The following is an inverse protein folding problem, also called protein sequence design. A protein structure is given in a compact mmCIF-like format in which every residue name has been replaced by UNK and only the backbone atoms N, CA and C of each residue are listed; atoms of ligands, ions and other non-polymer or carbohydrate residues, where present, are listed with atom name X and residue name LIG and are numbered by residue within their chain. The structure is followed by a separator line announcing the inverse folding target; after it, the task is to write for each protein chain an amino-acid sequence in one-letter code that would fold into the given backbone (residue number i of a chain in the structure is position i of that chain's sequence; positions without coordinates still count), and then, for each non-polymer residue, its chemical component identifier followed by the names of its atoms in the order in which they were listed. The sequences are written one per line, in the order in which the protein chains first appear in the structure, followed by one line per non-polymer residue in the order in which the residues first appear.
data_IF_336648355239
#
_entry.id   IF_336648355239
#
_cell.length_a   1.000
_cell.length_b   1.000
_cell.length_c   1.000
_cell.angle_alpha   90.00
_cell.angle_beta   90.00
_cell.angle_gamma   90.00
#
_symmetry.space_group_name_H-M   'P 1'
#
loop_
_entity.id
_entity.type
_entity.pdbx_description
1 polymer ?
#
# COMPACT_ATOMS: atom_id res chain seq x y z
N UNK A 1 18.01 9.62 -11.25
CA UNK A 1 16.92 10.12 -11.77
C UNK A 1 15.75 9.15 -11.84
N UNK A 2 14.86 9.10 -11.04
CA UNK A 2 13.79 8.01 -11.41
C UNK A 2 12.83 8.22 -12.49
N UNK A 3 12.57 6.77 -13.01
CA UNK A 3 12.14 7.18 -14.71
C UNK A 3 10.81 7.36 -13.85
N UNK A 4 9.90 8.50 -15.04
CA UNK A 4 8.40 9.29 -14.44
C UNK A 4 7.75 8.60 -14.60
N UNK A 5 7.81 6.79 -15.29
CA UNK A 5 6.92 5.76 -15.17
C UNK A 5 7.01 5.07 -13.60
N UNK A 6 8.22 4.71 -13.34
CA UNK A 6 8.36 4.12 -12.21
C UNK A 6 8.26 5.05 -10.75
N UNK A 7 8.18 6.86 -11.01
CA UNK A 7 7.96 7.40 -10.09
C UNK A 7 5.99 7.22 -10.01
N UNK A 8 5.63 7.06 -10.82
CA UNK A 8 3.96 6.71 -10.78
C UNK A 8 3.40 5.78 -10.21
N UNK A 9 4.28 4.75 -10.17
CA UNK A 9 3.53 3.36 -9.55
C UNK A 9 4.43 3.57 -7.89
N UNK A 10 5.63 4.60 -7.73
CA UNK A 10 5.68 4.91 -6.16
C UNK A 10 4.81 5.49 -5.51
N UNK A 11 4.01 6.86 -6.81
CA UNK A 11 3.00 7.50 -5.59
C UNK A 11 1.74 6.38 -5.53
N UNK A 12 1.45 5.52 -6.64
CA UNK A 12 0.09 4.92 -6.62
C UNK A 12 0.71 4.03 -5.11
N UNK A 13 1.62 3.35 -5.02
CA UNK A 13 1.55 2.74 -3.82
C UNK A 13 1.58 3.54 -2.55
N UNK A 14 2.34 4.66 -2.30
CA UNK A 14 1.88 5.62 -1.18
C UNK A 14 0.57 5.87 -1.21
N UNK A 15 0.09 6.43 -2.41
CA UNK A 15 -1.63 6.93 -2.09
C UNK A 15 -2.65 5.82 -1.60
N UNK A 16 -1.79 4.64 -2.25
CA UNK A 16 -3.16 3.02 -1.33
C UNK A 16 -2.56 3.15 -0.42
N UNK A 17 -1.18 3.19 0.11
CA UNK A 17 -0.98 2.49 1.51
C UNK A 17 -1.60 3.83 2.20
N UNK A 18 -1.55 4.71 2.01
CA UNK A 18 -2.14 5.55 2.79
C UNK A 18 -3.64 5.73 3.29
N UNK A 19 -4.45 5.30 2.02
CA UNK A 19 -5.62 5.21 1.93
C UNK A 19 -6.21 3.79 2.61
N UNK A 20 -6.16 2.84 2.52
CA UNK A 20 -5.82 1.55 3.73
C UNK A 20 -5.58 2.13 4.74
N UNK A 21 -4.26 2.54 5.59
CA UNK A 21 -4.21 3.10 7.01
C UNK A 21 -5.33 3.86 7.32
N UNK A 22 -6.44 5.17 6.73
CA UNK A 22 -7.21 5.36 6.45
C UNK A 22 -8.63 4.57 6.78
N UNK A 23 -8.51 3.80 6.38
CA UNK A 23 -10.08 2.96 6.29
C UNK A 23 -9.95 2.13 7.13
N UNK A 24 -8.58 2.00 7.97
CA UNK A 24 -8.46 0.87 9.18
C UNK A 24 -8.84 1.89 10.59
N UNK A 25 -8.40 3.62 10.41
CA UNK A 25 -8.43 3.95 11.29
C UNK A 25 -8.85 4.10 12.79
N UNK A 26 -9.93 4.28 12.32
CA UNK A 26 -11.06 4.00 13.42
C UNK A 26 -11.36 2.26 13.66
N UNK A 27 -11.06 1.29 12.99
CA UNK A 27 -11.36 0.13 13.18
C UNK A 27 -10.34 -0.52 14.47
N UNK A 28 -11.13 -1.80 15.22
CA UNK A 28 -10.49 -2.92 15.70
C UNK A 28 -10.49 -4.42 15.22
N UNK A 29 -9.71 -4.79 15.05
CA UNK A 29 -10.13 -6.05 14.16
C UNK A 29 -11.13 -6.92 14.75
N UNK A 30 -12.11 -6.77 15.55
CA UNK A 30 -13.66 -6.95 15.55
C UNK A 30 -14.61 -6.48 14.55
N UNK A 31 -14.39 -5.46 14.22
CA UNK A 31 -15.16 -4.33 13.24
C UNK A 31 -14.62 -4.37 12.03
N UNK A 32 -13.34 -5.05 11.67
CA UNK A 32 -13.07 -5.12 10.57
C UNK A 32 -13.48 -6.49 10.11
N UNK A 33 -13.59 -7.93 11.15
CA UNK A 33 -13.93 -8.92 10.26
C UNK A 33 -15.59 -8.98 10.53
N UNK A 34 -16.04 -7.87 10.48
CA UNK A 34 -17.76 -8.10 10.16
C UNK A 34 -18.16 -7.09 9.25
N UNK A 35 -16.91 -6.41 8.66
CA UNK A 35 -17.37 -5.58 7.66
C UNK A 35 -16.84 -5.88 6.30
N UNK A 36 -17.17 -6.62 6.04
CA UNK A 36 -17.11 -7.15 4.45
C UNK A 36 -16.50 -6.28 3.62
N UNK A 37 -17.47 -4.86 3.11
CA UNK A 37 -17.27 -3.58 2.57
C UNK A 37 -15.51 -3.00 2.71
N UNK A 38 -14.96 -2.72 3.90
CA UNK A 38 -14.06 -2.78 4.25
C UNK A 38 -12.57 -3.05 4.26
N UNK A 39 -13.30 -5.27 4.54
CA UNK A 39 -12.06 -5.77 4.01
C UNK A 39 -11.77 -5.49 2.19
N UNK A 40 -12.96 -5.02 1.11
CA UNK A 40 -12.74 -5.47 0.02
C UNK A 40 -11.85 -4.03 -0.24
N UNK A 41 -12.07 -3.11 0.57
CA UNK A 41 -11.58 -1.70 -0.20
C UNK A 41 -10.29 -1.92 0.68
N UNK A 42 -9.89 -2.20 1.79
CA UNK A 42 -8.43 -2.66 1.99
C UNK A 42 -8.05 -3.35 0.92
N UNK A 43 -8.24 -4.65 0.94
CA UNK A 43 -7.57 -6.00 -0.07
C UNK A 43 -7.25 -5.07 -1.51
N UNK A 44 -8.29 -4.42 -1.70
CA UNK A 44 -8.31 -3.70 -3.35
C UNK A 44 -6.82 -2.99 -3.06
N UNK A 45 -6.81 -1.81 -2.36
CA UNK A 45 -5.59 -1.26 -2.11
C UNK A 45 -4.29 -2.31 -1.89
N UNK A 46 -4.18 -3.30 -1.23
CA UNK A 46 -3.09 -3.87 -1.33
C UNK A 46 -2.96 -4.70 -2.61
N UNK A 47 -3.67 -4.92 -3.24
CA UNK A 47 -3.57 -5.29 -4.80
C UNK A 47 -2.83 -4.46 -5.75
N UNK A 48 -3.10 -2.93 -5.56
CA UNK A 48 -2.74 -2.05 -6.10
C UNK A 48 -1.18 -1.64 -6.17
N UNK A 49 -1.04 -1.66 -4.71
CA UNK A 49 0.58 -2.00 -4.30
C UNK A 49 1.06 -2.84 -4.67
N UNK A 50 0.87 -4.11 -4.97
CA UNK A 50 1.53 -5.34 -4.95
C UNK A 50 1.78 -4.92 -6.57
N UNK A 51 0.60 -4.80 -7.53
CA UNK A 51 0.80 -4.73 -8.75
C UNK A 51 2.09 -3.15 -9.82
N UNK A 52 1.69 -2.42 -8.65
CA UNK A 52 2.81 -0.93 -9.00
C UNK A 52 3.98 -1.66 -8.97
N UNK A 53 4.72 -2.26 -7.46
CA UNK A 53 5.44 -3.11 -7.28
C UNK A 53 6.51 -3.92 -8.08
N UNK A 54 5.27 -5.03 -8.70
CA UNK A 54 5.66 -5.51 -10.10
C UNK A 54 6.70 -5.29 -11.13
N UNK A 55 5.56 -3.64 -11.51
CA UNK A 55 6.23 -2.48 -12.76
C UNK A 55 7.02 -2.01 -12.62
N UNK A 56 7.71 -1.49 -10.99
CA UNK A 56 8.91 -0.95 -11.13
C UNK A 56 10.02 -1.53 -12.05
N UNK A 57 10.80 -0.70 -12.57
CA UNK A 57 12.19 -1.45 -13.32
C UNK A 57 12.80 -1.72 -12.10
N UNK A 58 13.96 -3.01 -12.37
CA UNK A 58 14.67 -3.66 -11.77
C UNK A 58 15.74 -2.48 -11.40
N UNK A 59 16.30 -1.26 -12.36
CA UNK A 59 17.20 -0.46 -11.68
C UNK A 59 16.46 0.96 -10.59
N UNK A 60 15.26 0.69 -10.85
CA UNK A 60 14.14 1.48 -9.26
C UNK A 60 14.35 0.25 -7.82
N UNK A 61 13.93 -0.91 -8.15
CA UNK A 61 13.88 -2.29 -6.87
C UNK A 61 15.40 -1.84 -6.60
N UNK A 62 16.66 -1.84 -7.55
CA UNK A 62 18.27 -2.15 -7.08
C UNK A 62 18.42 -0.61 -5.96
N UNK A 63 18.22 0.71 -6.58
CA UNK A 63 17.84 2.02 -6.00
C UNK A 63 17.53 1.62 -4.43
N UNK A 64 16.27 1.35 -4.30
CA UNK A 64 15.23 1.29 -3.07
C UNK A 64 15.21 -0.33 -2.54
N UNK A 65 16.31 -0.74 -2.64
CA UNK A 65 16.21 -2.42 -2.09
C UNK A 65 16.46 -2.15 -0.17
N UNK A 66 16.80 -0.87 0.41
CA UNK A 66 16.12 -0.58 1.71
C UNK A 66 14.70 -0.54 1.65
N UNK A 67 13.70 -0.27 0.64
CA UNK A 67 12.17 -0.07 1.48
C UNK A 67 11.64 -1.64 1.11
N UNK A 68 10.82 -1.35 2.22
CA UNK A 68 10.15 -2.81 2.47
C UNK A 68 9.04 -3.26 2.11
N UNK A 69 9.14 -3.29 0.60
CA UNK A 69 8.61 -3.87 -0.46
C UNK A 69 7.75 -4.71 0.13
N UNK A 70 6.19 -4.85 0.03
CA UNK A 70 5.11 -6.00 0.64
C UNK A 70 4.93 -6.62 -0.09
N UNK A 71 5.76 -7.88 -0.96
CA UNK A 71 5.38 -8.80 -1.78
C UNK A 71 3.91 -9.33 -1.46
N UNK A 72 2.98 -8.48 -1.53
CA UNK A 72 1.45 -8.89 -0.91
C UNK A 72 1.33 -10.20 -1.80
N UNK A 73 1.16 -10.69 -2.87
CA UNK A 73 0.40 -11.46 -3.77
C UNK A 73 0.94 -13.07 -2.86
N UNK A 74 1.91 -13.07 -2.47
CA UNK A 74 2.40 -14.61 -1.51
C UNK A 74 2.00 -14.68 -0.32
N UNK A 75 1.41 -13.47 0.46
CA UNK A 75 0.68 -13.80 1.54
C UNK A 75 -0.38 -13.64 1.89
N UNK A 76 -1.11 -12.93 0.62
CA UNK A 76 -2.97 -13.37 0.92
C UNK A 76 -3.36 -14.55 -0.17
N UNK A 77 -3.13 -15.16 -0.67
CA UNK A 77 -3.20 -16.38 -1.62
C UNK A 77 -2.80 -17.81 -0.35
N UNK A 78 -3.73 -18.01 0.52
CA UNK A 78 -3.60 -19.02 1.17
C UNK A 78 -4.90 -19.70 1.80
N UNK A 79 -5.05 -21.01 1.42
CA UNK A 79 -6.22 -21.39 1.66
C UNK A 79 -6.89 -21.47 3.34
N UNK A 80 -7.94 -21.11 3.57
CA UNK A 80 -8.79 -20.87 4.75
C UNK A 80 -9.16 -19.02 5.20
N UNK A 81 -10.47 -19.05 5.33
CA UNK A 81 -11.39 -17.75 5.16
C UNK A 81 -10.30 -16.81 6.63
N UNK A 82 -9.77 -17.21 7.26
CA UNK A 82 -9.34 -16.53 8.46
C UNK A 82 -8.27 -16.09 8.86
N UNK A 83 -7.30 -17.15 8.06
CA UNK A 83 -5.67 -16.87 7.99
C UNK A 83 -5.43 -15.67 7.42
N UNK A 84 -6.14 -15.52 6.55
CA UNK A 84 -6.09 -14.48 5.29
C UNK A 84 -6.75 -13.38 6.04
N UNK A 85 -7.52 -12.76 6.59
CA UNK A 85 -8.01 -11.99 7.48
C UNK A 85 -6.39 -11.16 7.61
N UNK A 86 -6.10 -11.74 8.69
CA UNK A 86 -5.54 -11.69 10.10
C UNK A 86 -4.12 -11.10 9.38
N UNK A 87 -3.40 -11.77 8.32
CA UNK A 87 -2.71 -11.27 7.09
C UNK A 87 -2.74 -10.13 6.92
N UNK A 88 -3.95 -9.89 6.02
CA UNK A 88 -4.37 -8.24 5.56
C UNK A 88 -4.03 -6.92 6.77
N UNK A 89 -4.87 -7.73 7.85
CA UNK A 89 -5.00 -6.50 9.08
C UNK A 89 -3.43 -6.51 8.92
N UNK A 90 -2.89 -7.50 9.97
CA UNK A 90 -1.60 -7.41 10.31
C UNK A 90 -0.68 -6.76 9.10
N UNK A 91 -0.43 -6.76 7.95
CA UNK A 91 0.28 -5.92 6.52
C UNK A 91 -0.43 -4.54 7.02
N UNK A 92 -1.69 -3.81 6.90
CA UNK A 92 -2.16 -2.78 7.31
C UNK A 92 -1.35 -2.04 8.26
N UNK A 93 -1.62 -2.85 9.65
CA UNK A 93 -1.22 -1.96 10.54
C UNK A 93 0.58 -1.80 11.24
N UNK A 94 0.88 -3.04 10.42
CA UNK A 94 2.53 -3.35 10.78
C UNK A 94 3.54 -2.95 9.66
N UNK A 95 3.00 -3.16 8.64
CA UNK A 95 4.18 -3.23 7.37
C UNK A 95 3.91 -1.95 6.48
N UNK A 96 2.48 -1.23 6.42
CA UNK A 96 2.25 -0.16 5.00
C UNK A 96 2.96 1.15 6.41
N UNK A 97 2.80 1.49 7.72
CA UNK A 97 3.48 2.62 7.91
C UNK A 97 4.79 2.75 7.56
N UNK A 98 5.28 1.64 7.96
CA UNK A 98 6.80 1.51 7.66
C UNK A 98 6.85 2.06 6.15
N UNK A 99 6.24 1.27 5.25
CA UNK A 99 6.23 1.71 3.85
C UNK A 99 6.19 2.87 3.15
N UNK A 100 5.29 3.89 4.19
CA UNK A 100 4.75 5.20 3.83
C UNK A 100 5.95 5.86 4.33
N UNK A 101 6.46 5.45 5.27
CA UNK A 101 7.29 6.39 6.38
C UNK A 101 8.94 6.61 4.89
N UNK A 102 9.09 5.14 5.06
CA UNK A 102 10.39 4.97 3.63
C UNK A 102 9.69 5.84 2.09
N UNK A 103 8.56 5.33 1.48
CA UNK A 103 8.54 6.24 0.66
C UNK A 103 8.41 7.96 0.28
N UNK A 104 7.82 8.10 1.91
CA UNK A 104 8.07 9.80 1.79
C UNK A 104 9.32 10.40 1.47
N UNK A 105 10.40 9.90 2.36
CA UNK A 105 11.41 9.87 2.64
C UNK A 105 12.76 10.08 0.76
N UNK A 106 11.56 9.66 0.15
CA UNK A 106 12.50 9.72 -0.98
C UNK A 106 11.60 10.38 -2.74
N UNK A 107 10.64 10.13 -2.01
CA UNK A 107 9.37 10.97 -2.99
C UNK A 107 9.35 12.68 -2.70
N UNK A 108 9.30 13.40 -3.76
CA UNK A 108 8.88 14.79 -3.46
C UNK A 108 7.87 14.93 -2.46
N UNK A 109 7.59 16.14 -1.51
CA UNK A 109 6.52 16.33 -0.86
C UNK A 109 5.62 16.81 -1.77
N UNK A 110 4.35 15.84 -1.93
CA UNK A 110 3.32 16.30 -2.82
C UNK A 110 2.97 17.95 -2.22
N UNK A 111 3.35 18.83 -3.19
CA UNK A 111 2.66 19.95 -2.73
C UNK A 111 1.11 19.53 -3.06
N UNK A 112 0.33 19.67 -2.01
CA UNK A 112 -1.20 19.44 -2.20
C UNK A 112 -1.73 20.70 -3.76
N UNK A 113 -2.10 19.75 -4.68
CA UNK A 113 -2.38 19.87 -5.92
C UNK A 113 -3.89 20.73 -5.24
N UNK A 114 -3.86 22.45 -5.43
CA UNK A 114 -4.44 23.10 -5.66
C UNK A 114 -5.42 23.05 -6.63
N UNK A 115 -6.67 22.63 -5.91
CA UNK A 115 -7.91 22.01 -6.78
C UNK A 115 -8.24 23.45 -7.05
N UNK A 116 -7.89 23.52 -8.72
CA UNK A 116 -8.47 24.47 -9.66
C UNK A 116 -9.84 24.36 -9.91
N UNK A 117 -10.70 25.15 -9.06
CA UNK A 117 -12.02 25.55 -9.40
C UNK A 117 -11.75 26.26 -10.22
N UNK A 118 -12.55 25.76 -11.50
CA UNK A 118 -13.35 26.24 -12.88
C UNK A 118 -14.53 25.38 -13.07
#
# INVERSE_FOLDING_TARGET
MLAPRDLQYLLDILISAKLALNYVSRSSWSSFVEDVQLQDSVIRRLEVIGEAERRLSERTRVSLSRIPFIMMRNRIIHEYDKIVLEVVWDTVQQDLPTLVESLEKVLPAQEPEEQSYY
#
